data_IF_488775421002
#
_entry.id   IF_488775421002
#
_cell.length_a   1.000
_cell.length_b   1.000
_cell.length_c   1.000
_cell.angle_alpha   90.00
_cell.angle_beta   90.00
_cell.angle_gamma   90.00
#
_symmetry.space_group_name_H-M   'P 1'
#
loop_
_entity.id
_entity.type
_entity.pdbx_description
1 polymer ?
#
# COMPACT_ATOMS: atom_id res chain seq x y z
N UNK A 1 2.60 14.22 -18.11
CA UNK A 1 4.01 15.09 -17.52
C UNK A 1 4.53 13.99 -16.12
N UNK A 2 3.68 14.03 -15.76
CA UNK A 2 4.65 12.96 -14.22
C UNK A 2 5.59 11.69 -14.45
N UNK A 3 5.07 11.00 -15.20
CA UNK A 3 5.64 9.86 -16.10
C UNK A 3 6.75 9.95 -16.83
N UNK A 4 6.79 11.00 -17.68
CA UNK A 4 8.33 11.23 -18.20
C UNK A 4 9.40 11.79 -17.34
N UNK A 5 8.73 12.11 -16.07
CA UNK A 5 10.14 13.28 -15.01
C UNK A 5 10.00 11.53 -13.65
N UNK A 6 9.10 10.37 -13.64
CA UNK A 6 9.41 9.83 -13.03
C UNK A 6 10.53 9.16 -13.03
N UNK A 7 12.01 9.78 -11.98
CA UNK A 7 13.03 8.91 -11.45
C UNK A 7 12.35 7.31 -11.05
N UNK A 8 12.91 6.29 -11.25
CA UNK A 8 12.43 5.55 -10.58
C UNK A 8 12.83 5.14 -8.84
N UNK A 9 13.89 6.19 -8.59
CA UNK A 9 14.11 6.58 -7.74
C UNK A 9 12.82 6.69 -6.70
N UNK A 10 11.87 6.06 -5.21
CA UNK A 10 11.03 6.58 -5.16
C UNK A 10 10.97 8.17 -4.76
N UNK A 11 10.07 8.96 -4.72
CA UNK A 11 10.31 10.12 -4.50
C UNK A 11 10.34 10.29 -2.76
N UNK A 12 11.53 11.35 -2.32
CA UNK A 12 11.82 11.19 -0.91
C UNK A 12 10.17 11.30 0.07
N UNK A 13 9.43 11.40 -1.05
CA UNK A 13 7.62 11.41 -0.17
C UNK A 13 7.14 9.78 0.03
N UNK A 14 8.12 9.25 -0.42
CA UNK A 14 7.41 7.83 0.25
C UNK A 14 7.79 7.34 1.87
N UNK A 15 6.46 7.97 2.48
CA UNK A 15 6.51 8.34 3.89
C UNK A 15 7.08 6.78 4.59
N UNK A 16 8.34 7.08 4.93
CA UNK A 16 9.27 6.42 6.23
C UNK A 16 8.83 6.40 7.25
N UNK A 17 8.26 5.48 7.90
CA UNK A 17 8.50 5.63 9.20
C UNK A 17 9.64 5.76 10.43
N UNK A 18 9.27 6.55 11.38
CA UNK A 18 10.29 6.76 12.40
C UNK A 18 9.94 5.66 13.41
N UNK A 19 10.70 5.19 14.54
CA UNK A 19 10.74 4.55 15.53
C UNK A 19 9.74 5.52 16.54
N UNK A 20 8.26 5.31 17.35
CA UNK A 20 7.78 5.86 18.11
C UNK A 20 8.15 5.44 19.22
N UNK A 21 9.13 6.23 19.62
CA UNK A 21 10.27 6.49 21.12
C UNK A 21 9.52 6.91 22.07
N UNK A 22 8.65 8.51 21.55
CA UNK A 22 8.08 9.32 22.21
C UNK A 22 6.71 9.22 22.14
N UNK A 23 5.58 8.37 22.65
CA UNK A 23 4.15 8.34 22.85
C UNK A 23 3.63 9.47 22.95
N UNK A 24 3.13 9.99 21.34
CA UNK A 24 2.19 12.03 21.36
C UNK A 24 0.98 11.40 22.33
N UNK A 25 0.84 12.90 22.58
CA UNK A 25 -0.41 13.08 23.44
C UNK A 25 -1.54 12.89 22.82
N UNK A 26 -1.71 13.16 21.21
CA UNK A 26 -2.55 13.09 20.39
C UNK A 26 -2.75 11.84 19.63
N UNK A 27 -2.26 11.01 20.17
CA UNK A 27 -2.18 9.14 19.68
C UNK A 27 -3.79 8.85 19.70
N UNK A 28 -4.45 9.17 19.98
CA UNK A 28 -5.50 8.50 19.97
C UNK A 28 -6.69 9.29 19.17
N UNK A 29 -6.37 10.58 18.76
CA UNK A 29 -7.37 11.40 17.95
C UNK A 29 -6.93 11.48 16.72
N UNK A 30 -5.36 11.36 16.84
CA UNK A 30 -4.77 12.05 15.44
C UNK A 30 -3.75 11.04 14.80
N UNK A 31 -3.96 9.82 15.05
CA UNK A 31 -3.16 9.01 14.66
C UNK A 31 -3.97 7.59 14.48
N UNK A 32 -3.67 6.54 13.14
CA UNK A 32 -4.35 5.45 12.89
C UNK A 32 -2.83 4.38 13.01
N UNK A 33 -3.35 3.07 13.37
CA UNK A 33 -2.44 2.03 13.62
C UNK A 33 -3.03 1.05 12.01
N UNK A 34 -1.68 0.83 11.34
CA UNK A 34 -1.83 -0.07 10.47
C UNK A 34 -1.13 -1.82 10.54
N UNK A 35 -1.55 -2.92 10.92
CA UNK A 35 -0.64 -3.82 11.03
C UNK A 35 -0.43 -4.62 9.96
N UNK A 36 1.05 -4.43 9.96
CA UNK A 36 1.32 -5.04 8.87
C UNK A 36 2.45 -6.44 8.50
N UNK A 37 2.01 -6.80 7.50
CA UNK A 37 2.69 -8.54 6.97
C UNK A 37 4.07 -8.49 7.18
N UNK A 38 4.42 -9.50 7.54
CA UNK A 38 6.36 -9.47 7.10
C UNK A 38 6.26 -9.39 5.69
N UNK A 39 7.43 -9.18 4.61
CA UNK A 39 7.15 -8.50 3.79
C UNK A 39 8.61 -7.55 3.22
N UNK A 40 8.38 -7.50 1.82
CA UNK A 40 9.21 -6.79 1.19
C UNK A 40 8.86 -5.27 0.56
N UNK A 41 8.93 -4.41 0.96
CA UNK A 41 8.25 -2.96 0.73
C UNK A 41 8.80 -2.79 -0.89
N UNK A 42 7.49 -2.22 -1.28
CA UNK A 42 8.01 -1.82 -2.79
C UNK A 42 6.78 -1.11 -3.18
N UNK A 43 7.52 0.15 -3.90
CA UNK A 43 6.51 0.76 -4.56
C UNK A 43 5.87 0.24 -6.15
N UNK A 44 4.86 0.38 -6.05
CA UNK A 44 3.91 -0.13 -6.91
C UNK A 44 3.25 0.68 -8.08
N UNK A 45 4.03 0.64 -9.61
CA UNK A 45 3.43 1.67 -10.61
C UNK A 45 2.89 0.56 -11.87
N UNK A 46 1.42 0.50 -11.78
CA UNK A 46 0.62 0.12 -13.04
C UNK A 46 0.31 1.31 -13.88
N UNK A 47 0.77 0.85 -15.29
CA UNK A 47 0.89 2.09 -16.22
C UNK A 47 1.17 1.57 -17.75
N UNK A 48 0.62 1.79 -18.79
CA UNK A 48 0.88 1.58 -20.30
C UNK A 48 0.70 -0.01 -20.21
N UNK A 49 -0.18 -0.70 -19.64
CA UNK A 49 -0.57 -2.03 -19.49
C UNK A 49 0.11 -2.93 -18.90
N UNK A 50 1.00 -2.73 -18.05
CA UNK A 50 2.02 -3.44 -17.11
C UNK A 50 2.01 -2.64 -16.00
N UNK A 51 2.42 -3.85 -14.90
CA UNK A 51 2.41 -3.50 -13.53
C UNK A 51 4.04 -3.72 -13.08
N UNK A 52 4.92 -2.30 -12.54
CA UNK A 52 6.00 -2.78 -12.00
C UNK A 52 6.29 -2.51 -10.37
N UNK A 53 7.24 -3.62 -9.79
CA UNK A 53 7.23 -3.35 -8.46
C UNK A 53 9.11 -2.72 -8.68
N UNK A 54 8.96 -1.97 -7.62
CA UNK A 54 10.78 -0.89 -6.93
C UNK A 54 10.97 -1.48 -5.77
N UNK A 55 11.82 -1.20 -5.73
CA UNK A 55 13.02 -1.61 -3.58
C UNK A 55 12.77 0.48 -3.85
N UNK A 56 12.83 0.29 -2.31
CA UNK A 56 13.06 1.50 -1.87
C UNK A 56 14.60 2.16 -2.66
N UNK A 57 15.70 1.75 -2.94
CA UNK A 57 16.53 1.97 -3.61
C UNK A 57 15.99 2.47 -5.32
N UNK A 58 14.80 2.11 -5.45
CA UNK A 58 14.44 2.38 -6.94
C UNK A 58 15.13 1.01 -7.70
N UNK A 59 14.93 0.02 -7.67
CA UNK A 59 15.41 -1.26 -8.51
C UNK A 59 14.54 -1.71 -9.42
N UNK A 60 13.82 -2.11 -10.03
CA UNK A 60 12.71 -2.68 -10.60
C UNK A 60 13.50 -4.03 -10.73
N UNK A 61 12.19 -4.79 -9.38
CA UNK A 61 12.39 -6.34 -9.17
C UNK A 61 11.72 -6.86 -9.71
N UNK A 62 10.50 -6.57 -10.39
CA UNK A 62 9.80 -7.13 -11.10
C UNK A 62 8.53 -7.07 -12.42
N UNK A 63 8.43 -7.15 -13.28
CA UNK A 63 7.06 -6.42 -14.36
C UNK A 63 6.33 -7.89 -14.52
N UNK A 64 4.84 -7.49 -14.05
CA UNK A 64 3.60 -8.32 -14.54
C UNK A 64 2.72 -7.47 -15.07
N UNK A 65 1.59 -8.45 -15.48
CA UNK A 65 0.41 -7.86 -15.49
C UNK A 65 -0.23 -7.75 -14.13
N UNK A 66 -1.17 -6.65 -14.00
CA UNK A 66 -2.15 -6.69 -12.92
C UNK A 66 -3.66 -6.41 -13.57
N UNK A 67 -4.53 -6.22 -12.40
CA UNK A 67 -5.76 -5.74 -12.18
C UNK A 67 -6.35 -4.37 -12.20
N UNK A 68 -5.23 -3.46 -11.80
CA UNK A 68 -4.75 -2.19 -11.07
C UNK A 68 -5.46 -1.36 -12.44
N UNK A 69 -5.73 -0.45 -12.65
CA UNK A 69 -5.68 0.46 -13.42
C UNK A 69 -4.54 0.53 -13.77
N UNK A 70 -4.59 0.51 -15.76
CA UNK A 70 -3.30 1.29 -15.82
C UNK A 70 -2.12 -0.67 -16.21
N UNK A 71 -2.23 -1.26 -15.13
CA UNK A 71 -1.45 -2.67 -15.48
C UNK A 71 -1.87 -3.43 -16.03
N UNK A 72 -2.55 -3.33 -17.10
CA UNK A 72 -3.64 -4.74 -17.58
C UNK A 72 -3.46 -3.81 -19.42
N UNK A 73 -3.14 -4.12 -20.58
CA UNK A 73 -3.71 -3.75 -22.03
C UNK A 73 -5.13 -3.64 -21.86
N UNK A 74 -5.96 -4.77 -21.03
CA UNK A 74 -7.22 -4.89 -21.23
C UNK A 74 -7.68 -3.69 -20.38
N UNK A 75 -7.38 -2.76 -19.20
CA UNK A 75 -8.10 -1.75 -18.73
C UNK A 75 -7.03 -0.97 -18.70
N UNK A 76 -6.01 -0.35 -19.38
CA UNK A 76 -5.63 0.72 -20.41
C UNK A 76 -6.46 1.46 -21.01
N UNK A 77 -7.36 1.66 -20.50
CA UNK A 77 -8.44 2.81 -21.43
C UNK A 77 -7.81 4.16 -22.18
N UNK A 78 -7.03 4.85 -22.80
CA UNK A 78 -6.39 5.54 -23.87
C UNK A 78 -5.42 6.23 -23.27
N UNK A 79 -4.16 4.77 -22.40
CA UNK A 79 -3.07 4.92 -22.13
C UNK A 79 -2.77 6.11 -20.87
N UNK A 80 -4.06 6.55 -20.58
CA UNK A 80 -3.62 7.57 -19.94
C UNK A 80 -4.06 7.12 -18.47
N UNK A 81 -4.50 6.30 -17.86
CA UNK A 81 -4.66 5.69 -17.01
C UNK A 81 -3.31 4.93 -15.97
N UNK A 82 -3.17 5.19 -14.60
CA UNK A 82 -1.72 5.10 -13.83
C UNK A 82 -2.07 5.17 -12.54
N UNK A 83 -1.63 3.80 -11.84
CA UNK A 83 -1.31 3.71 -10.49
C UNK A 83 -0.96 3.77 -9.58
N UNK A 84 0.07 4.22 -8.71
CA UNK A 84 0.91 4.28 -7.73
C UNK A 84 0.64 4.06 -6.23
N UNK A 85 1.26 2.74 -6.40
CA UNK A 85 0.62 2.48 -4.78
C UNK A 85 2.31 1.97 -3.64
N UNK A 86 1.96 2.27 -2.49
CA UNK A 86 2.90 1.68 -1.77
C UNK A 86 2.36 0.02 -0.93
N UNK A 87 3.17 -0.38 -0.82
CA UNK A 87 3.09 -1.68 -0.73
C UNK A 87 4.20 -2.69 0.29
N UNK A 88 3.77 -3.93 0.90
CA UNK A 88 4.32 -4.66 1.47
C UNK A 88 4.24 -6.12 0.28
N UNK A 89 5.01 -6.64 -0.41
CA UNK A 89 5.19 -7.70 -0.43
C UNK A 89 5.59 -8.93 0.39
N UNK A 90 4.31 -9.43 0.59
CA UNK A 90 4.53 -10.96 1.06
C UNK A 90 4.57 -12.31 -0.34
N UNK A 91 6.26 -12.64 0.55
CA UNK A 91 6.20 -13.92 -0.48
C UNK A 91 5.56 -15.03 -0.78
N UNK A 92 5.30 -15.78 0.80
CA UNK A 92 4.74 -17.04 0.72
C UNK A 92 3.22 -17.27 0.58
N UNK A 93 2.33 -15.42 0.88
CA UNK A 93 1.48 -15.47 0.30
C UNK A 93 1.72 -15.15 -1.22
N UNK A 94 2.39 -14.63 -2.24
CA UNK A 94 2.49 -13.75 -3.08
C UNK A 94 0.93 -12.81 -3.37
N UNK A 95 1.45 -12.25 -2.20
CA UNK A 95 -0.06 -11.13 -2.16
C UNK A 95 1.01 -9.60 -1.76
N UNK A 96 0.79 -8.57 -2.72
CA UNK A 96 0.88 -7.14 -2.53
C UNK A 96 0.11 -6.80 -1.56
N UNK A 97 0.76 -6.55 -0.06
CA UNK A 97 -0.53 -5.56 0.74
C UNK A 97 -0.34 -4.04 0.86
N UNK A 98 -1.39 -3.47 0.29
CA UNK A 98 -1.42 -2.26 0.23
C UNK A 98 -1.19 -1.32 1.27
N UNK A 99 -0.14 -0.70 1.47
CA UNK A 99 -0.04 -0.02 2.90
C UNK A 99 -0.69 1.72 2.42
N UNK A 100 -0.56 2.10 0.86
CA UNK A 100 -0.79 3.44 0.94
C UNK A 100 -1.27 3.69 -0.80
N UNK A 101 -1.83 4.83 -0.93
CA UNK A 101 -2.40 5.01 -2.05
C UNK A 101 -1.98 6.68 -2.55
N UNK A 102 -1.02 6.64 -3.77
CA UNK A 102 -0.49 8.21 -4.38
C UNK A 102 -1.10 8.74 -5.70
N UNK A 103 -1.15 7.69 -6.26
CA UNK A 103 -2.27 7.67 -6.72
C UNK A 103 -3.18 6.63 -7.43
N UNK A 104 -4.48 6.78 -8.24
CA UNK A 104 -5.06 5.94 -8.57
C UNK A 104 -5.65 6.55 -10.05
N UNK A 105 -6.06 6.06 -10.89
CA UNK A 105 -6.61 5.86 -12.59
C UNK A 105 -5.95 7.25 -12.68
N UNK A 106 -4.82 7.76 -12.49
CA UNK A 106 -4.26 8.78 -12.84
C UNK A 106 -4.74 9.75 -11.80
N UNK A 107 -5.31 10.04 -10.94
CA UNK A 107 -5.75 11.20 -9.99
C UNK A 107 -5.05 11.05 -8.79
N UNK A 108 -3.62 12.02 -8.49
CA UNK A 108 -2.66 11.92 -7.69
C UNK A 108 -3.83 12.65 -6.15
N UNK A 109 -3.48 11.61 -5.29
CA UNK A 109 -4.30 12.35 -3.69
C UNK A 109 -2.99 11.90 -2.67
N UNK A 110 -1.44 11.97 -2.90
CA UNK A 110 -0.80 12.37 -1.84
C UNK A 110 -0.48 13.56 -1.52
N UNK A 111 -1.34 14.53 -1.88
CA UNK A 111 -1.82 15.75 -1.00
C UNK A 111 -2.99 15.95 0.29
N UNK A 112 -3.48 14.48 -0.09
CA UNK A 112 -4.49 14.53 0.86
C UNK A 112 -4.33 13.51 2.13
N UNK A 113 -4.74 13.67 3.48
CA UNK A 113 -4.55 13.27 4.36
C UNK A 113 -5.04 12.02 4.40
N UNK A 114 -4.11 11.72 5.57
CA UNK A 114 -3.85 9.86 5.51
C UNK A 114 -5.45 8.69 5.36
N UNK A 115 -6.38 10.00 6.88
CA UNK A 115 -7.31 9.27 6.68
C UNK A 115 -8.32 8.92 5.45
N UNK A 116 -8.39 9.99 4.77
CA UNK A 116 -9.05 10.01 3.62
C UNK A 116 -8.35 9.08 2.36
N UNK A 117 -6.95 9.24 2.09
CA UNK A 117 -6.01 7.89 1.35
C UNK A 117 -6.70 6.92 1.92
N UNK A 118 -6.72 6.53 3.25
CA UNK A 118 -7.18 4.87 3.43
C UNK A 118 -8.60 4.72 3.10
N UNK A 119 -9.77 5.41 3.41
CA UNK A 119 -11.16 5.39 2.81
C UNK A 119 -11.35 5.12 2.00
N UNK A 120 -10.44 6.05 1.29
CA UNK A 120 -10.90 6.24 -0.49
C UNK A 120 -10.20 4.86 -1.21
N UNK A 121 -9.25 4.38 -1.21
CA UNK A 121 -8.62 3.20 -0.97
C UNK A 121 -9.52 2.10 -1.40
N UNK A 122 -10.08 1.85 0.16
CA UNK A 122 -10.87 0.94 0.43
C UNK A 122 -11.99 0.97 -0.61
N UNK A 123 -12.74 1.83 -0.42
CA UNK A 123 -13.46 1.91 -1.69
C UNK A 123 -13.72 1.85 -3.31
N UNK A 124 -12.13 2.02 -3.75
CA UNK A 124 -12.11 1.93 -4.69
C UNK A 124 -11.33 0.55 -5.30
N UNK A 125 -11.00 -0.16 -3.90
CA UNK A 125 -10.43 -1.88 -4.18
C UNK A 125 -11.86 -2.72 -4.50
N UNK A 126 -13.08 -2.38 -3.40
CA UNK A 126 -14.32 -2.82 -4.27
C UNK A 126 -14.63 -2.32 -5.56
N UNK A 127 -14.45 -2.07 -5.97
CA UNK A 127 -14.52 -1.71 -7.76
C UNK A 127 -13.52 -2.34 -8.30
N UNK A 128 -12.94 -2.85 -7.88
CA UNK A 128 -12.08 -3.90 -8.82
C UNK A 128 -11.94 -5.37 -8.50
N UNK A 129 -13.42 -5.66 -9.09
CA UNK A 129 -13.08 -7.29 -9.18
C UNK A 129 -12.06 -7.97 -9.67
N UNK A 130 -11.70 -9.28 -8.44
CA UNK A 130 -10.64 -10.06 -9.08
C UNK A 130 -9.22 -9.90 -8.45
N UNK A 131 -9.06 -8.53 -8.24
CA UNK A 131 -7.75 -8.03 -7.43
C UNK A 131 -7.47 -8.41 -6.60
N UNK A 132 -7.93 -8.45 -5.75
CA UNK A 132 -7.89 -9.88 -4.33
C UNK A 132 -7.65 -11.63 -4.64
N UNK A 133 -7.74 -11.79 -6.34
CA UNK A 133 -7.70 -13.23 -7.02
C UNK A 133 -6.57 -13.10 -7.39
N UNK A 134 -5.85 -14.89 -7.56
CA UNK A 134 -4.98 -15.07 -8.65
C UNK A 134 -5.90 -15.36 -9.76
N UNK A 135 -5.27 -14.97 -11.20
CA UNK A 135 -5.49 -15.27 -12.42
C UNK A 135 -4.16 -14.80 -13.22
N UNK A 136 -4.47 -15.59 -14.79
CA UNK A 136 -3.50 -15.02 -15.83
C UNK A 136 -3.25 -13.76 -16.03
N UNK A 137 -3.93 -12.68 -15.38
CA UNK A 137 -3.92 -11.29 -15.75
C UNK A 137 -3.78 -10.54 -14.16
N UNK A 138 -3.40 -11.46 -13.47
CA UNK A 138 -3.47 -11.13 -12.00
C UNK A 138 -2.43 -11.79 -11.35
N UNK A 139 -1.31 -12.20 -11.37
CA UNK A 139 -0.50 -13.35 -10.47
C UNK A 139 0.03 -12.91 -9.08
N UNK A 140 -0.16 -12.03 -8.53
CA UNK A 140 0.10 -11.30 -7.57
C UNK A 140 -1.28 -10.71 -7.32
N UNK A 141 -1.70 -11.04 -5.99
CA UNK A 141 -3.02 -10.30 -4.61
C UNK A 141 -2.41 -9.20 -5.06
N UNK A 142 -3.78 -8.24 -4.64
CA UNK A 142 -3.58 -6.85 -3.93
C UNK A 142 -4.48 -6.63 -3.05
N UNK A 143 -4.26 -6.71 -2.04
CA UNK A 143 -5.18 -6.34 -0.82
C UNK A 143 -4.49 -5.45 0.07
N UNK A 144 -5.59 -4.44 0.82
CA UNK A 144 -5.63 -3.17 1.21
C UNK A 144 -5.42 -3.97 2.90
N UNK A 145 -4.78 -3.01 3.39
CA UNK A 145 -4.59 -2.81 5.04
C UNK A 145 -5.37 -2.65 5.59
N UNK A 146 -6.22 -2.85 6.65
CA UNK A 146 -6.96 -2.02 7.46
C UNK A 146 -6.22 -1.19 8.37
N UNK A 147 -6.83 -0.20 8.52
CA UNK A 147 -6.50 1.03 9.44
C UNK A 147 -7.55 0.90 10.98
N UNK A 148 -6.39 0.96 12.12
CA UNK A 148 -7.81 0.71 13.03
C UNK A 148 -7.07 2.20 14.16
N UNK A 149 -8.50 2.55 14.73
CA UNK A 149 -7.97 3.50 16.35
C UNK A 149 -6.84 3.20 17.21
N UNK A 150 -5.99 4.34 17.61
CA UNK A 150 -5.04 3.57 18.43
C UNK A 150 -6.13 4.00 20.12
N UNK A 151 -7.47 4.31 20.14
CA UNK A 151 -8.23 4.15 21.19
C UNK A 151 -7.60 2.85 22.51
N UNK A 152 -7.61 3.08 23.51
CA UNK A 152 -6.92 1.81 24.35
C UNK A 152 -8.05 0.55 23.64
N UNK A 153 -9.18 0.56 23.91
CA UNK A 153 -10.22 -1.04 23.80
C UNK A 153 -9.47 -0.92 22.15
N UNK A 154 -9.89 -0.33 20.82
CA UNK A 154 -9.14 -0.64 19.81
C UNK A 154 -7.84 -1.64 19.60
N UNK A 155 -6.94 -0.82 20.86
CA UNK A 155 -5.41 -1.94 20.22
C UNK A 155 -5.56 -3.12 21.19
N UNK A 156 -6.48 -3.23 22.28
CA UNK A 156 -6.64 -4.62 23.25
C UNK A 156 -7.21 -5.62 21.65
N UNK A 157 -8.68 -5.28 21.19
CA UNK A 157 -9.13 -6.05 19.92
C UNK A 157 -8.22 -6.18 19.21
N UNK A 158 -7.32 -5.27 18.43
CA UNK A 158 -6.03 -5.53 17.56
C UNK A 158 -5.19 -6.23 17.58
N UNK A 159 -4.74 -6.39 19.37
CA UNK A 159 -3.62 -7.20 19.45
C UNK A 159 -4.67 -8.74 19.53
N UNK A 160 -5.34 -8.93 19.80
CA UNK A 160 -6.54 -10.49 20.00
C UNK A 160 -6.55 -10.86 19.12
N UNK A 161 -6.64 -10.06 17.54
CA UNK A 161 -7.12 -10.46 16.40
C UNK A 161 -6.22 -11.24 15.54
N UNK A 162 -6.46 -12.57 15.16
CA UNK A 162 -5.73 -13.13 14.12
C UNK A 162 -5.74 -12.59 12.85
N UNK A 163 -4.67 -12.64 12.35
CA UNK A 163 -4.24 -11.68 11.05
C UNK A 163 -3.92 -12.90 10.17
N UNK A 164 -4.99 -12.94 8.67
CA UNK A 164 -4.22 -13.92 7.84
C UNK A 164 -2.63 -14.04 7.34
N UNK A 165 -1.68 -13.22 8.05
CA UNK A 165 -0.13 -13.10 7.70
C UNK A 165 0.13 -13.13 8.96
N UNK A 166 1.66 -12.88 8.68
CA UNK A 166 2.47 -12.88 10.08
C UNK A 166 2.46 -11.57 10.01
N UNK A 167 2.74 -11.12 11.27
CA UNK A 167 2.49 -9.89 11.56
C UNK A 167 4.21 -9.27 11.86
N UNK A 168 4.21 -8.35 11.53
CA UNK A 168 5.88 -8.45 11.24
C UNK A 168 6.30 -7.56 12.69
N UNK A 169 6.25 -8.60 13.74
CA UNK A 169 6.67 -8.16 14.96
C UNK A 169 8.17 -8.52 15.58
N UNK A 170 8.94 -8.29 14.53
CA UNK A 170 10.70 -7.96 15.06
C UNK A 170 11.19 -7.38 15.93
N UNK A 171 11.50 -8.31 17.80
CA UNK A 171 11.83 -7.44 18.70
C UNK A 171 13.05 -6.69 18.62
N UNK A 172 13.49 -6.77 17.26
CA UNK A 172 14.62 -5.95 16.90
C UNK A 172 14.15 -4.85 15.83
N UNK A 173 13.28 -5.01 15.08
CA UNK A 173 12.43 -4.02 14.16
C UNK A 173 11.48 -3.86 14.49
N UNK A 174 10.23 -3.02 15.85
CA UNK A 174 8.70 -3.35 15.97
C UNK A 174 8.51 -2.71 14.90
N UNK A 175 7.86 -2.80 13.69
CA UNK A 175 6.93 -2.19 13.18
C UNK A 175 5.57 -2.86 13.00
N UNK A 176 4.69 -2.27 13.44
CA UNK A 176 3.36 -1.67 13.37
C UNK A 176 3.24 -0.23 13.40
N UNK A 177 3.05 -0.06 11.79
CA UNK A 177 2.98 1.44 11.61
C UNK A 177 2.07 2.25 12.37
N UNK A 178 2.12 3.27 13.14
CA UNK A 178 1.32 4.37 13.45
C UNK A 178 1.37 5.80 12.51
N UNK A 179 -0.02 6.02 12.11
CA UNK A 179 0.23 6.82 10.82
C UNK A 179 -0.55 7.96 11.89
N UNK A 180 0.02 9.00 11.67
CA UNK A 180 -0.63 10.88 11.83
C UNK A 180 -1.86 11.03 10.67
N UNK A 181 -2.92 11.48 11.01
CA UNK A 181 -4.02 11.75 10.31
C UNK A 181 -3.77 13.01 10.03
#
# INVERSE_FOLDING_TARGET
HYLNNFSPTPPDNLMLSEWLIDVPQDLVQDWILVVCPMGKRALIVASKGSTAAYTKSGFCVNRFPSLLPGGNRRNSAAGKDYTILDCIFNEAKQTYYILDVMCWRGHPVYDCQTDFRFYWLQSKMQEEEGLAEKSRLNPYKFVGLQSYSCAPDSLRDVLSTDFPFEVSVNIHTNFNWVFKV
#
